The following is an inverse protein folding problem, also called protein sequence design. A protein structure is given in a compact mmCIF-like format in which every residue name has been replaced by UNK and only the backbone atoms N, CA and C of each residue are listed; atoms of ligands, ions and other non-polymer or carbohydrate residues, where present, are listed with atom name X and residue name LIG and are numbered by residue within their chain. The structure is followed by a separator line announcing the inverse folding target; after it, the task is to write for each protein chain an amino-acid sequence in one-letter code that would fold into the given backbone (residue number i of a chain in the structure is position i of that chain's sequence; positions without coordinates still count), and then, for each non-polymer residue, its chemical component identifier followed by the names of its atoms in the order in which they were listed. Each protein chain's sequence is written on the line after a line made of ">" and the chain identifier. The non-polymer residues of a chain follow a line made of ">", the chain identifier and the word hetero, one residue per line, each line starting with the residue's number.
data_IF_678700392093
#
_entry.id   IF_678700392093
#
_cell.length_a   1.000
_cell.length_b   1.000
_cell.length_c   1.000
_cell.angle_alpha   90.00
_cell.angle_beta   90.00
_cell.angle_gamma   90.00
#
_symmetry.space_group_name_H-M   'P 1'
#
loop_
_entity.id
_entity.type
_entity.pdbx_description
1 polymer ?
#
# COMPACT_ATOMS: atom_id res chain seq x y z
N UNK A 1 -13.50 25.80 26.09
CA UNK A 1 -12.44 24.49 26.33
C UNK A 1 -13.78 23.47 25.50
N UNK A 2 -13.06 22.80 24.08
CA UNK A 2 -13.61 22.20 23.17
C UNK A 2 -13.68 20.42 24.03
N UNK A 3 -14.91 20.03 24.66
CA UNK A 3 -15.07 18.65 25.12
C UNK A 3 -14.28 17.56 24.67
N UNK A 4 -13.64 17.01 24.00
CA UNK A 4 -12.58 15.83 23.65
C UNK A 4 -13.76 15.10 23.20
N UNK A 5 -13.66 14.35 21.92
CA UNK A 5 -14.82 13.39 21.50
C UNK A 5 -14.74 11.93 22.59
N UNK A 6 -14.01 12.05 23.02
CA UNK A 6 -13.83 10.63 24.32
C UNK A 6 -14.84 11.12 25.20
N UNK A 7 -14.74 12.30 25.41
CA UNK A 7 -15.69 12.79 26.64
C UNK A 7 -16.93 12.73 26.25
N UNK A 8 -17.50 13.56 25.03
CA UNK A 8 -18.58 13.40 24.70
C UNK A 8 -19.15 11.96 24.82
N UNK A 9 -18.57 10.71 24.53
CA UNK A 9 -19.05 9.31 24.00
C UNK A 9 -19.40 8.68 25.28
N UNK A 10 -18.20 9.19 26.41
CA UNK A 10 -18.37 9.10 27.56
C UNK A 10 -19.44 9.43 28.50
N UNK A 11 -20.19 10.64 28.40
CA UNK A 11 -20.62 11.45 28.59
C UNK A 11 -22.38 11.41 27.97
N UNK A 12 -22.37 11.12 26.92
CA UNK A 12 -23.55 10.19 25.99
C UNK A 12 -24.04 9.19 26.61
N UNK A 13 -23.23 8.20 26.78
CA UNK A 13 -23.63 6.84 27.05
C UNK A 13 -23.83 6.75 28.55
N UNK A 14 -23.40 7.61 29.27
CA UNK A 14 -22.99 7.61 30.71
C UNK A 14 -24.41 8.31 31.11
N UNK A 15 -24.69 9.69 30.94
CA UNK A 15 -26.34 9.40 30.81
C UNK A 15 -27.49 8.88 30.33
N UNK A 16 -27.38 8.09 29.01
CA UNK A 16 -28.32 7.41 28.66
C UNK A 16 -28.68 6.49 29.75
N UNK A 17 -27.34 5.09 30.10
CA UNK A 17 -27.59 4.70 30.98
C UNK A 17 -28.30 5.05 32.39
N UNK A 18 -27.99 5.95 32.65
CA UNK A 18 -28.02 6.37 34.30
C UNK A 18 -29.62 7.13 34.27
N UNK A 19 -29.93 7.72 33.51
CA UNK A 19 -31.32 8.73 33.22
C UNK A 19 -32.45 7.98 33.43
N UNK A 20 -32.62 6.62 32.53
CA UNK A 20 -33.87 6.07 32.53
C UNK A 20 -33.76 5.32 33.92
N UNK A 21 -33.00 4.37 34.44
CA UNK A 21 -32.65 3.94 36.07
C UNK A 21 -32.83 5.20 36.87
N UNK A 22 -32.59 6.38 36.70
CA UNK A 22 -33.35 6.96 37.68
C UNK A 22 -34.69 7.14 37.82
N UNK A 23 -34.99 7.80 36.65
CA UNK A 23 -36.76 8.66 36.18
C UNK A 23 -37.53 6.76 37.06
N UNK A 24 -37.00 5.62 36.11
CA UNK A 24 -37.75 4.15 36.93
C UNK A 24 -37.68 4.05 38.29
N UNK A 25 -36.92 4.78 39.05
CA UNK A 25 -36.37 4.33 40.50
C UNK A 25 -37.48 5.38 41.08
N UNK A 26 -37.20 6.39 40.59
CA UNK A 26 -38.15 7.52 41.46
C UNK A 26 -40.05 7.40 40.61
N UNK A 27 -40.12 6.88 39.93
CA UNK A 27 -41.33 6.49 39.51
C UNK A 27 -41.96 4.74 40.69
N UNK A 28 -41.31 3.73 40.43
CA UNK A 28 -41.44 3.35 41.61
C UNK A 28 -41.75 3.64 43.34
N UNK A 29 -40.45 4.26 43.41
CA UNK A 29 -40.30 4.52 44.85
C UNK A 29 -41.33 5.35 45.38
N UNK A 30 -41.94 6.13 44.08
CA UNK A 30 -43.43 6.99 44.67
C UNK A 30 -44.36 6.34 44.28
N UNK A 31 -45.02 5.54 43.60
CA UNK A 31 -46.14 4.72 43.87
C UNK A 31 -46.01 3.40 44.68
N UNK A 32 -45.16 2.88 45.22
CA UNK A 32 -44.37 2.46 46.28
C UNK A 32 -44.94 2.67 47.80
N UNK A 33 -44.72 3.98 47.48
CA UNK A 33 -44.98 4.83 48.60
C UNK A 33 -46.71 5.20 48.94
N UNK A 34 -47.13 5.02 47.95
CA UNK A 34 -48.83 5.32 48.05
C UNK A 34 -49.41 4.31 48.27
N UNK A 35 -49.23 2.97 48.02
CA UNK A 35 -49.84 2.22 47.76
C UNK A 35 -49.74 0.98 48.97
N UNK A 36 -48.29 0.93 49.47
CA UNK A 36 -47.52 -0.01 51.04
C UNK A 36 -48.98 0.51 51.83
N UNK A 37 -49.40 1.85 52.33
CA UNK A 37 -49.78 2.15 53.22
C UNK A 37 -51.65 1.62 53.40
N UNK A 38 -51.92 1.73 52.44
CA UNK A 38 -53.13 1.51 51.29
C UNK A 38 -53.73 -0.01 51.83
N UNK A 39 -52.57 -0.79 51.99
CA UNK A 39 -52.64 -2.28 51.88
C UNK A 39 -52.60 -2.63 53.65
N UNK A 40 -51.67 -1.88 54.09
CA UNK A 40 -52.07 -1.88 55.61
C UNK A 40 -52.61 -1.76 56.53
N UNK A 41 -53.68 -1.27 56.21
CA UNK A 41 -55.24 -1.72 57.15
C UNK A 41 -55.07 -1.45 58.73
N UNK A 42 -54.04 -0.14 58.93
CA UNK A 42 -53.60 -0.05 60.05
C UNK A 42 -55.16 0.32 61.22
N UNK A 43 -55.52 1.42 60.75
CA UNK A 43 -56.85 2.08 61.41
C UNK A 43 -57.36 0.83 61.97
N UNK A 44 -58.25 -0.48 60.85
CA UNK A 44 -59.43 -1.23 60.91
C UNK A 44 -58.71 -2.18 62.15
N UNK A 45 -57.69 -2.55 62.04
CA UNK A 45 -57.34 -3.60 62.69
C UNK A 45 -57.39 -3.07 64.32
N UNK A 46 -56.96 -2.21 64.60
CA UNK A 46 -56.80 -1.45 65.61
C UNK A 46 -58.32 -1.49 66.46
N UNK A 47 -59.21 -1.38 65.63
CA UNK A 47 -60.71 -1.23 66.28
C UNK A 47 -61.20 -2.29 66.15
N UNK A 48 -60.56 -3.24 65.18
CA UNK A 48 -61.10 -4.41 65.40
C UNK A 48 -60.74 -5.25 67.05
N UNK A 49 -59.41 -5.06 67.43
CA UNK A 49 -58.59 -4.90 68.56
C UNK A 49 -59.33 -5.16 69.80
N UNK A 50 -59.77 -3.46 69.57
CA UNK A 50 -60.60 -2.98 71.27
C UNK A 50 -61.93 -3.31 71.20
N UNK A 51 -62.44 -3.90 70.46
CA UNK A 51 -63.83 -4.10 69.89
C UNK A 51 -64.44 -5.13 70.48
N UNK A 52 -63.41 -6.63 69.76
CA UNK A 52 -63.43 -7.56 70.02
C UNK A 52 -62.72 -8.10 70.95
N UNK A 53 -61.94 -7.55 72.25
CA UNK A 53 -61.47 -7.55 73.06
C UNK A 53 -62.67 -7.28 74.17
N UNK A 54 -63.34 -6.48 73.88
CA UNK A 54 -64.53 -5.24 74.68
C UNK A 54 -65.77 -6.57 74.32
N UNK A 55 -65.93 -7.38 73.11
CA UNK A 55 -67.30 -7.88 72.85
C UNK A 55 -67.10 -9.46 73.99
N UNK A 56 -65.59 -9.92 74.07
CA UNK A 56 -64.85 -10.89 74.68
C UNK A 56 -65.47 -10.88 76.26
N UNK A 57 -64.60 -9.56 76.60
CA UNK A 57 -64.93 -9.54 77.96
C UNK A 57 -66.39 -9.57 78.34
N UNK A 58 -67.39 -9.13 77.69
CA UNK A 58 -68.99 -9.34 77.88
C UNK A 58 -69.38 -10.95 77.93
N UNK A 59 -68.79 -11.50 76.54
CA UNK A 59 -69.01 -12.74 76.57
C UNK A 59 -68.51 -13.67 77.49
N UNK A 60 -67.17 -13.69 78.35
CA UNK A 60 -66.83 -13.85 79.89
C UNK A 60 -67.76 -13.82 80.58
N UNK A 61 -68.59 -12.67 80.64
CA UNK A 61 -69.45 -12.38 82.17
C UNK A 61 -70.98 -13.06 81.86
N UNK A 62 -70.84 -13.49 80.45
CA UNK A 62 -72.25 -14.24 80.45
C UNK A 62 -72.34 -16.11 80.14
N UNK A 63 -70.68 -16.10 80.04
CA UNK A 63 -70.90 -17.84 79.74
C UNK A 63 -71.28 -18.51 81.07
N UNK A 64 -72.11 -19.79 81.22
CA UNK A 64 -73.22 -20.29 82.09
C UNK A 64 -71.95 -21.88 82.10
N UNK A 65 -71.45 -22.50 80.62
CA UNK A 65 -71.48 -23.48 80.37
C UNK A 65 -69.76 -24.07 80.24
N UNK A 66 -69.15 -25.09 80.65
CA UNK A 66 -67.73 -24.93 80.32
C UNK A 66 -67.58 -25.22 78.78
N UNK A 67 -68.39 -25.55 77.64
CA UNK A 67 -68.45 -25.14 76.36
C UNK A 67 -68.26 -23.56 75.94
N UNK A 68 -69.37 -22.95 76.64
CA UNK A 68 -68.94 -21.24 76.36
C UNK A 68 -67.32 -20.98 76.37
N UNK A 69 -67.13 -21.05 77.55
CA UNK A 69 -65.87 -21.44 78.45
C UNK A 69 -64.05 -21.20 76.86
N UNK A 70 -64.67 -22.50 76.82
CA UNK A 70 -63.67 -23.04 75.75
C UNK A 70 -63.76 -22.56 74.62
N UNK A 71 -65.36 -22.07 73.83
CA UNK A 71 -65.42 -21.39 72.73
C UNK A 71 -64.61 -19.40 72.59
N UNK A 72 -64.65 -19.03 74.16
CA UNK A 72 -64.41 -17.98 74.47
C UNK A 72 -63.24 -17.60 74.10
N UNK A 73 -62.38 -19.09 75.11
CA UNK A 73 -61.04 -19.15 74.53
C UNK A 73 -60.41 -19.18 73.26
N UNK A 74 -61.43 -20.10 72.49
CA UNK A 74 -60.47 -20.20 70.60
C UNK A 74 -61.19 -19.16 70.10
N UNK A 75 -61.86 -18.50 70.42
CA UNK A 75 -61.52 -16.58 69.90
C UNK A 75 -60.69 -15.38 70.39
N UNK A 76 -60.75 -16.25 71.45
CA UNK A 76 -59.56 -15.42 72.36
C UNK A 76 -58.04 -15.50 71.95
N UNK A 77 -58.00 -16.39 71.18
CA UNK A 77 -56.26 -17.27 70.83
C UNK A 77 -56.49 -16.48 69.48
N UNK A 78 -57.74 -16.80 69.06
CA UNK A 78 -58.12 -16.18 67.58
C UNK A 78 -57.65 -15.10 66.73
N UNK A 79 -58.00 -14.34 67.72
CA UNK A 79 -58.08 -12.58 68.12
C UNK A 79 -56.92 -12.09 68.21
N UNK A 80 -55.72 -12.82 69.32
CA UNK A 80 -54.70 -12.50 70.10
C UNK A 80 -53.32 -12.95 68.45
N UNK A 81 -54.07 -14.05 67.59
CA UNK A 81 -52.68 -14.68 66.88
C UNK A 81 -53.07 -13.54 65.32
N UNK A 82 -54.18 -13.17 65.07
CA UNK A 82 -54.41 -12.27 64.40
C UNK A 82 -54.20 -10.89 64.60
N UNK A 83 -54.35 -9.99 65.74
CA UNK A 83 -53.15 -9.02 66.30
C UNK A 83 -52.13 -9.39 66.27
N UNK A 84 -51.40 -10.35 66.42
CA UNK A 84 -49.57 -10.37 66.41
C UNK A 84 -49.37 -10.60 64.57
N UNK A 85 -50.18 -11.15 64.17
CA UNK A 85 -49.62 -11.11 62.41
C UNK A 85 -49.73 -9.75 62.05
N UNK A 86 -50.98 -8.98 62.40
CA UNK A 86 -51.19 -7.75 61.88
C UNK A 86 -49.56 -6.95 62.17
N UNK A 87 -49.67 -6.88 63.62
CA UNK A 87 -48.30 -6.10 63.90
C UNK A 87 -46.77 -6.68 63.35
N UNK A 88 -46.46 -8.18 63.07
CA UNK A 88 -46.27 -8.25 62.21
C UNK A 88 -45.85 -7.90 60.91
N UNK A 89 -46.94 -7.35 60.11
CA UNK A 89 -46.86 -6.56 59.09
C UNK A 89 -46.68 -5.34 59.18
N UNK A 90 -46.92 -4.31 60.20
CA UNK A 90 -47.22 -3.02 60.76
C UNK A 90 -45.21 -2.93 60.31
N UNK A 91 -44.77 -3.77 61.40
CA UNK A 91 -43.09 -3.69 61.51
C UNK A 91 -42.25 -4.18 59.90
N UNK A 92 -43.09 -4.96 59.39
CA UNK A 92 -42.57 -4.76 57.72
C UNK A 92 -43.44 -3.61 56.91
N UNK A 93 -44.21 -3.21 56.72
CA UNK A 93 -44.55 -2.14 56.38
C UNK A 93 -43.79 -0.81 56.12
N UNK A 94 -43.46 -0.73 57.99
CA UNK A 94 -42.45 0.66 57.94
C UNK A 94 -41.12 0.76 57.63
N UNK A 95 -40.53 -0.54 57.56
CA UNK A 95 -39.16 -0.44 56.87
C UNK A 95 -38.98 -0.96 55.62
N UNK A 96 -39.74 -1.49 54.98
CA UNK A 96 -40.16 -1.81 53.34
C UNK A 96 -39.95 -0.68 52.49
N UNK A 97 -40.21 0.63 53.01
CA UNK A 97 -39.88 1.33 51.83
C UNK A 97 -38.72 1.92 52.20
N UNK A 98 -37.94 1.93 53.43
CA UNK A 98 -36.64 2.28 53.52
C UNK A 98 -35.48 1.43 52.90
N UNK A 99 -35.50 0.25 53.08
CA UNK A 99 -35.14 -1.18 52.38
C UNK A 99 -35.30 -0.90 50.70
N UNK A 100 -36.44 -0.55 50.23
CA UNK A 100 -36.48 -0.36 48.55
C UNK A 100 -35.81 0.75 48.41
N UNK A 101 -36.51 1.66 48.95
CA UNK A 101 -35.33 3.08 48.82
C UNK A 101 -33.68 2.75 48.89
N UNK A 102 -32.73 2.24 49.53
CA UNK A 102 -31.65 1.56 49.69
C UNK A 102 -31.07 0.52 48.95
N UNK A 103 -31.79 -0.38 48.54
CA UNK A 103 -31.87 -1.44 47.16
C UNK A 103 -32.11 -0.81 45.63
N UNK A 104 -33.01 0.19 45.82
CA UNK A 104 -32.89 1.51 44.20
C UNK A 104 -31.61 2.07 44.14
N UNK A 105 -31.47 2.33 44.86
CA UNK A 105 -30.14 3.53 45.11
C UNK A 105 -28.91 2.73 44.72
N UNK A 106 -28.76 1.25 45.74
CA UNK A 106 -27.50 0.48 45.35
C UNK A 106 -27.79 -0.07 43.99
N UNK A 107 -29.07 -0.54 43.43
CA UNK A 107 -28.95 -0.76 42.04
C UNK A 107 -28.47 0.25 40.84
N UNK A 108 -28.68 1.06 40.99
CA UNK A 108 -28.58 2.60 40.18
C UNK A 108 -26.92 2.88 40.18
N UNK A 109 -26.76 2.97 41.25
CA UNK A 109 -25.23 3.03 41.75
C UNK A 109 -24.36 2.15 40.90
N UNK A 110 -24.90 1.11 40.77
CA UNK A 110 -24.45 -0.44 40.24
C UNK A 110 -24.37 -0.41 39.04
N UNK A 111 -25.49 0.01 38.18
CA UNK A 111 -25.64 0.06 36.73
C UNK A 111 -25.22 1.48 36.32
N UNK A 112 -24.80 2.66 36.97
CA UNK A 112 -24.21 3.63 36.85
C UNK A 112 -22.46 3.32 36.43
N UNK A 113 -22.17 2.34 37.24
CA UNK A 113 -20.31 2.23 37.44
C UNK A 113 -20.08 0.84 36.64
N UNK A 114 -21.43 0.09 36.32
CA UNK A 114 -21.19 -0.65 35.04
C UNK A 114 -21.42 0.23 33.43
N UNK A 115 -21.93 1.05 33.33
CA UNK A 115 -22.35 2.06 32.20
C UNK A 115 -21.16 2.82 32.21
N UNK A 116 -20.51 3.67 32.87
CA UNK A 116 -19.32 4.13 32.94
C UNK A 116 -17.86 2.79 32.89
N UNK A 117 -17.72 2.04 33.18
CA UNK A 117 -17.23 0.85 32.87
C UNK A 117 -16.93 0.60 31.37
N UNK A 118 -18.33 0.26 30.49
CA UNK A 118 -18.23 -0.17 29.13
C UNK A 118 -18.20 0.78 28.33
N UNK A 119 -18.80 2.51 29.15
CA UNK A 119 -18.13 3.42 28.09
C UNK A 119 -16.84 4.13 27.97
N UNK A 120 -16.21 3.87 29.15
CA UNK A 120 -14.63 4.05 29.56
C UNK A 120 -13.88 2.64 28.50
N UNK A 121 -14.21 1.74 28.43
CA UNK A 121 -13.90 0.60 27.24
C UNK A 121 -13.87 1.04 26.51
N UNK A 122 -15.06 1.36 25.48
CA UNK A 122 -15.48 1.35 24.16
C UNK A 122 -14.87 2.58 23.62
N UNK A 123 -14.87 3.83 24.63
CA UNK A 123 -14.48 5.27 24.27
C UNK A 123 -13.02 4.84 23.75
N UNK A 124 -12.00 4.08 24.88
CA UNK A 124 -11.08 3.49 24.61
C UNK A 124 -10.59 2.84 23.26
N UNK A 125 -11.37 1.94 23.00
CA UNK A 125 -11.57 0.91 21.79
C UNK A 125 -11.42 1.28 20.39
N UNK A 126 -11.98 2.55 20.18
CA UNK A 126 -12.49 3.41 19.31
C UNK A 126 -11.51 4.33 18.65
N UNK A 127 -11.69 5.32 20.29
CA UNK A 127 -10.85 6.47 19.95
C UNK A 127 -9.20 6.84 19.42
N UNK A 128 -8.59 5.58 20.46
CA UNK A 128 -6.95 5.59 19.88
C UNK A 128 -6.97 5.01 18.41
N UNK A 129 -6.87 3.68 18.28
CA UNK A 129 -7.10 3.64 16.37
C UNK A 129 -7.49 4.64 15.88
N UNK A 130 -8.68 5.55 15.71
CA UNK A 130 -8.82 6.77 15.17
C UNK A 130 -7.58 7.90 15.01
N UNK A 131 -7.36 8.38 16.37
CA UNK A 131 -6.16 9.16 17.04
C UNK A 131 -4.99 8.97 15.70
N UNK A 132 -4.70 6.98 16.06
CA UNK A 132 -3.54 6.98 15.10
C UNK A 132 -3.27 6.92 13.90
N UNK A 133 -5.06 6.81 13.24
CA UNK A 133 -5.16 6.59 11.66
C UNK A 133 -4.98 8.40 11.40
N UNK A 134 -5.48 9.22 12.59
CA UNK A 134 -5.08 10.65 12.11
C UNK A 134 -3.76 11.70 11.99
N UNK A 135 -3.04 10.63 12.70
CA UNK A 135 -1.48 11.17 13.13
C UNK A 135 -1.15 10.44 11.48
N UNK A 136 -1.32 9.31 11.53
CA UNK A 136 -0.54 8.83 10.37
C UNK A 136 -0.86 9.18 8.95
N UNK A 137 -2.17 9.94 8.81
CA UNK A 137 -2.92 10.94 7.55
C UNK A 137 -1.83 12.33 7.27
N UNK A 138 -1.23 12.46 8.40
CA UNK A 138 -0.24 13.64 8.89
C UNK A 138 1.19 12.98 8.60
N UNK A 139 1.58 12.02 8.92
CA UNK A 139 2.86 11.25 8.36
C UNK A 139 3.17 11.31 6.94
N UNK A 140 2.14 10.45 6.52
CA UNK A 140 1.94 10.60 4.83
C UNK A 140 2.15 12.16 3.91
N UNK A 141 1.55 13.10 4.66
CA UNK A 141 1.69 13.94 4.21
C UNK A 141 2.77 14.56 4.07
N UNK A 142 3.71 14.28 5.36
CA UNK A 142 5.35 15.08 5.46
C UNK A 142 5.76 13.97 4.62
N UNK A 143 5.66 12.90 4.00
CA UNK A 143 6.75 11.70 3.46
C UNK A 143 7.30 11.18 4.23
N UNK A 144 6.83 10.98 5.53
CA UNK A 144 7.78 10.14 6.84
C UNK A 144 7.05 9.14 6.94
N UNK A 145 8.06 8.02 7.00
CA UNK A 145 7.74 6.29 7.35
C UNK A 145 6.66 6.35 8.47
N UNK A 146 5.90 5.62 8.13
CA UNK A 146 4.61 4.88 9.13
C UNK A 146 5.36 3.93 10.13
N UNK A 147 4.89 3.84 11.30
CA UNK A 147 5.45 3.00 12.46
C UNK A 147 4.82 2.01 12.22
N UNK A 148 5.85 0.98 12.71
CA UNK A 148 5.02 -0.89 12.24
C UNK A 148 4.58 -1.39 13.82
N UNK A 149 3.64 -0.55 14.06
CA UNK A 149 3.34 -0.65 15.12
C UNK A 149 2.01 -2.14 15.05
N UNK A 150 1.69 -3.30 15.94
CA UNK A 150 1.42 -4.12 15.99
C UNK A 150 -0.06 -3.92 15.94
N UNK A 151 -1.10 -4.51 15.52
CA UNK A 151 -2.58 -4.06 15.26
C UNK A 151 -3.75 -3.99 16.86
N UNK A 152 -4.12 -3.29 16.79
CA UNK A 152 -4.64 -2.72 18.33
C UNK A 152 -6.09 -1.94 17.90
N UNK A 153 -7.25 -2.78 18.44
CA UNK A 153 -9.01 -2.58 18.28
C UNK A 153 -8.96 -3.70 17.73
N UNK A 154 -10.79 -2.80 17.08
CA UNK A 154 -11.29 -3.75 16.13
C UNK A 154 -10.75 -4.67 14.93
N UNK A 155 -10.94 -5.43 13.99
CA UNK A 155 -10.38 -6.15 12.80
C UNK A 155 -10.49 -4.70 11.76
N UNK A 156 -11.33 -4.21 11.76
CA UNK A 156 -11.82 -3.23 10.52
C UNK A 156 -10.37 -2.28 10.78
N UNK A 157 -9.77 -1.76 11.78
CA UNK A 157 -8.97 -0.82 11.74
C UNK A 157 -7.41 -1.52 11.10
N UNK A 158 -7.04 -2.73 10.99
CA UNK A 158 -5.92 -3.89 10.80
C UNK A 158 -6.22 -3.46 9.23
N UNK A 159 -7.43 -4.00 8.68
CA UNK A 159 -7.61 -3.60 6.99
C UNK A 159 -7.16 -2.02 6.99
N UNK A 160 -7.76 -0.96 7.80
CA UNK A 160 -7.90 0.49 7.07
C UNK A 160 -6.27 0.87 7.58
N UNK A 161 -5.40 -0.04 8.64
CA UNK A 161 -4.17 0.46 8.76
C UNK A 161 -3.51 -0.03 7.43
N UNK A 162 -3.49 -1.56 7.19
CA UNK A 162 -2.78 -2.31 6.09
C UNK A 162 -2.99 -1.59 4.64
N UNK A 163 -4.50 -0.67 4.38
CA UNK A 163 -4.57 0.08 3.17
C UNK A 163 -3.79 1.80 3.15
N UNK A 164 -3.51 1.83 4.13
CA UNK A 164 -2.55 3.44 4.35
C UNK A 164 -1.19 3.14 4.36
N UNK A 165 -1.00 1.65 5.31
CA UNK A 165 0.52 1.40 4.64
C UNK A 165 0.74 0.94 3.17
N UNK A 166 0.01 0.25 2.73
CA UNK A 166 0.19 0.15 0.61
C UNK A 166 -0.04 1.47 0.64
N UNK A 167 -0.81 2.64 0.88
CA UNK A 167 -0.99 3.92 -0.64
C UNK A 167 0.37 4.40 0.25
N UNK A 168 0.76 4.62 1.19
CA UNK A 168 1.67 5.61 1.69
C UNK A 168 3.44 4.81 1.01
N UNK A 169 3.50 2.88 0.60
CA UNK A 169 4.44 2.74 -0.09
C UNK A 169 4.61 2.68 -1.87
N UNK A 170 3.16 2.68 -2.14
CA UNK A 170 2.55 3.27 -3.36
C UNK A 170 3.11 4.95 -4.02
N UNK A 171 3.03 6.12 -3.05
CA UNK A 171 3.00 7.31 -2.98
C UNK A 171 4.77 7.57 -3.20
N UNK A 172 5.30 6.93 -2.12
CA UNK A 172 6.56 6.85 -1.98
C UNK A 172 7.42 6.21 -3.48
N UNK A 173 6.97 5.09 -4.25
CA UNK A 173 7.46 4.49 -5.19
C UNK A 173 7.25 5.50 -6.70
N UNK A 174 6.01 5.85 -6.57
CA UNK A 174 5.33 6.76 -7.98
C UNK A 174 6.50 8.16 -7.06
N UNK A 175 7.13 8.81 -6.52
CA UNK A 175 7.80 9.61 -6.24
C UNK A 175 9.02 9.35 -6.03
N UNK A 176 9.97 8.36 -6.19
CA UNK A 176 10.56 7.44 -6.92
C UNK A 176 11.02 7.61 -8.39
N UNK A 177 10.05 6.77 -8.69
CA UNK A 177 9.82 6.62 -10.24
C UNK A 177 10.14 8.33 -10.95
N UNK A 178 8.98 9.02 -10.25
CA UNK A 178 9.17 10.47 -11.03
C UNK A 178 10.22 11.10 -10.63
N UNK A 179 10.87 10.97 -9.76
CA UNK A 179 12.59 11.67 -9.53
C UNK A 179 13.49 11.39 -10.76
N UNK A 180 13.56 9.94 -10.84
CA UNK A 180 14.39 8.97 -11.91
C UNK A 180 14.10 9.19 -12.83
N UNK A 181 12.45 9.73 -13.62
CA UNK A 181 12.22 10.43 -14.83
C UNK A 181 12.97 11.66 -15.19
N UNK A 182 12.77 12.56 -14.25
CA UNK A 182 12.79 14.09 -13.96
C UNK A 182 14.46 13.98 -13.99
N UNK A 183 15.35 12.98 -13.86
CA UNK A 183 17.05 12.97 -13.77
C UNK A 183 17.08 12.62 -15.28
N UNK A 184 16.62 11.87 -15.61
CA UNK A 184 16.70 10.88 -16.62
C UNK A 184 16.34 12.20 -18.20
N UNK A 185 15.05 12.98 -17.86
CA UNK A 185 14.68 14.15 -18.78
C UNK A 185 15.40 15.15 -18.80
N UNK A 186 16.79 15.37 -17.49
CA UNK A 186 17.30 16.55 -17.47
C UNK A 186 18.99 16.04 -18.21
N UNK A 187 19.47 14.72 -17.64
CA UNK A 187 20.27 14.34 -18.84
C UNK A 187 20.16 14.11 -19.89
N UNK A 188 18.97 13.84 -20.73
CA UNK A 188 18.90 13.58 -22.26
C UNK A 188 18.72 15.10 -22.56
N UNK A 189 18.43 16.12 -21.94
CA UNK A 189 18.73 17.59 -22.35
C UNK A 189 20.01 18.04 -22.67
N UNK A 190 20.75 18.21 -21.72
CA UNK A 190 22.10 18.07 -21.91
C UNK A 190 22.89 17.04 -22.56
N UNK A 191 22.66 16.36 -22.66
CA UNK A 191 23.55 14.98 -23.50
C UNK A 191 23.22 15.76 -25.37
N UNK A 192 21.77 16.60 -25.39
CA UNK A 192 21.39 17.02 -26.96
C UNK A 192 22.09 18.59 -26.76
N UNK A 193 22.37 19.16 -25.82
CA UNK A 193 23.00 20.50 -25.97
C UNK A 193 24.17 20.29 -25.89
N UNK A 194 24.95 19.18 -25.90
CA UNK A 194 26.60 18.91 -25.69
C UNK A 194 26.68 18.42 -27.36
N UNK A 195 26.33 17.47 -27.74
CA UNK A 195 25.96 17.32 -28.89
C UNK A 195 25.81 18.15 -29.96
N UNK A 196 24.99 19.77 -29.43
CA UNK A 196 25.33 20.44 -30.79
C UNK A 196 26.53 21.50 -30.42
N UNK A 197 26.90 21.58 -29.37
CA UNK A 197 28.12 22.19 -28.95
C UNK A 197 29.35 21.85 -29.49
N UNK A 198 29.55 20.32 -29.59
CA UNK A 198 30.55 20.08 -30.33
C UNK A 198 30.37 19.36 -31.68
N UNK A 199 29.38 19.56 -31.92
CA UNK A 199 28.80 19.22 -33.74
C UNK A 199 29.74 20.45 -34.12
N UNK A 200 29.39 22.01 -33.92
CA UNK A 200 29.80 23.12 -34.21
C UNK A 200 31.08 23.73 -34.81
N UNK A 201 32.52 23.02 -33.51
CA UNK A 201 33.55 23.19 -33.78
C UNK A 201 34.46 21.83 -34.71
N UNK A 202 33.41 20.90 -34.45
CA UNK A 202 34.86 19.09 -35.17
C UNK A 202 34.35 19.76 -36.53
N UNK A 203 33.17 20.22 -37.12
CA UNK A 203 32.45 20.15 -38.78
C UNK A 203 34.07 20.99 -39.38
N UNK A 204 34.31 22.14 -38.33
CA UNK A 204 35.64 23.06 -39.42
C UNK A 204 36.96 22.03 -39.22
N UNK A 205 37.18 21.95 -38.19
CA UNK A 205 38.24 21.01 -38.09
C UNK A 205 38.53 20.24 -38.57
N UNK A 206 37.81 19.16 -38.65
CA UNK A 206 37.88 17.54 -39.74
C UNK A 206 37.80 18.58 -41.07
N UNK A 207 37.24 19.16 -41.43
CA UNK A 207 37.86 20.03 -42.74
C UNK A 207 38.89 20.37 -42.91
N UNK A 208 39.56 21.02 -42.19
CA UNK A 208 41.04 21.57 -42.52
C UNK A 208 41.77 20.03 -41.76
N UNK A 209 41.76 18.81 -41.38
CA UNK A 209 42.57 17.76 -41.25
C UNK A 209 42.27 17.08 -42.51
N UNK A 210 41.56 16.99 -43.04
CA UNK A 210 41.03 16.80 -44.14
C UNK A 210 41.81 17.10 -45.32
N UNK A 211 42.05 18.56 -45.47
CA UNK A 211 42.56 19.13 -46.17
C UNK A 211 44.08 19.16 -46.67
N UNK A 212 45.07 19.54 -45.26
CA UNK A 212 46.48 18.57 -44.64
C UNK A 212 46.54 17.47 -45.04
N UNK A 213 45.45 16.27 -44.52
CA UNK A 213 45.64 14.91 -45.41
C UNK A 213 46.49 14.61 -46.87
N UNK A 214 47.03 14.24 -47.02
CA UNK A 214 48.08 14.01 -48.01
C UNK A 214 48.63 14.89 -49.08
N UNK A 215 48.86 16.36 -48.24
CA UNK A 215 49.73 17.35 -48.72
C UNK A 215 50.47 18.17 -47.25
N UNK A 216 50.91 17.30 -46.56
CA UNK A 216 51.85 17.76 -45.36
C UNK A 216 53.04 16.79 -45.29
N UNK A 217 54.18 17.18 -45.61
CA UNK A 217 55.38 16.07 -45.26
C UNK A 217 55.84 14.86 -44.74
N UNK A 218 56.45 13.81 -45.13
CA UNK A 218 56.09 12.78 -44.21
C UNK A 218 56.56 12.51 -42.67
N UNK A 219 57.23 13.70 -42.15
CA UNK A 219 57.44 14.20 -40.87
C UNK A 219 56.16 14.45 -40.24
N UNK A 220 55.07 15.20 -40.92
CA UNK A 220 54.09 15.34 -40.59
C UNK A 220 52.45 14.39 -40.75
N UNK A 221 53.13 13.73 -41.66
CA UNK A 221 52.01 12.73 -42.03
C UNK A 221 51.31 11.85 -40.60
N UNK A 222 52.23 11.36 -39.69
CA UNK A 222 51.57 10.29 -38.78
C UNK A 222 51.16 11.73 -37.75
N UNK A 223 51.09 12.46 -37.45
CA UNK A 223 50.15 13.73 -36.72
C UNK A 223 49.08 13.96 -36.94
N UNK A 224 48.61 13.67 -38.66
CA UNK A 224 47.90 14.20 -39.51
C UNK A 224 46.85 13.13 -39.59
N UNK A 225 47.05 11.81 -39.49
CA UNK A 225 46.34 10.64 -39.11
C UNK A 225 45.87 10.62 -38.08
N UNK A 226 46.89 11.02 -36.86
CA UNK A 226 46.42 10.93 -35.14
C UNK A 226 45.12 11.95 -34.84
N UNK A 227 45.33 13.27 -35.90
CA UNK A 227 44.49 14.26 -35.60
C UNK A 227 42.87 13.41 -36.26
N UNK A 228 43.06 13.38 -37.56
CA UNK A 228 41.83 12.49 -38.41
C UNK A 228 41.64 11.55 -37.89
N UNK A 229 41.83 10.72 -37.00
CA UNK A 229 41.45 9.63 -36.09
C UNK A 229 40.60 9.99 -35.33
N UNK A 230 40.95 11.07 -33.96
CA UNK A 230 40.36 11.49 -32.62
C UNK A 230 39.35 12.76 -33.45
N UNK A 231 39.42 13.28 -34.71
CA UNK A 231 38.22 13.66 -34.94
C UNK A 231 37.01 13.66 -35.15
N UNK A 232 37.26 11.79 -35.91
CA UNK A 232 36.74 11.09 -36.32
C UNK A 232 35.91 10.36 -35.15
N UNK A 233 36.44 10.26 -33.69
CA UNK A 233 36.03 9.63 -32.61
C UNK A 233 35.32 11.00 -31.84
N UNK A 234 35.54 11.92 -31.94
CA UNK A 234 34.94 12.73 -31.22
C UNK A 234 33.59 13.25 -31.95
N UNK A 235 33.60 13.46 -33.70
CA UNK A 235 32.22 13.31 -34.04
C UNK A 235 31.66 11.96 -33.43
N UNK A 236 31.90 10.80 -33.31
CA UNK A 236 30.81 10.04 -33.08
C UNK A 236 30.63 9.70 -31.71
N UNK A 237 31.54 10.14 -30.95
CA UNK A 237 31.31 10.44 -29.54
C UNK A 237 29.87 11.87 -29.67
N UNK A 238 30.07 12.89 -30.48
CA UNK A 238 28.72 13.62 -30.76
C UNK A 238 27.67 13.00 -30.76
N UNK A 239 27.97 12.32 -31.94
CA UNK A 239 26.47 11.65 -32.65
C UNK A 239 25.91 10.61 -31.67
N UNK A 240 26.37 9.84 -30.78
CA UNK A 240 25.66 9.33 -29.31
C UNK A 240 25.42 9.81 -29.06
N UNK A 241 25.78 11.20 -28.19
CA UNK A 241 25.17 12.02 -27.33
C UNK A 241 23.82 12.48 -28.02
N UNK A 242 23.55 12.97 -29.40
CA UNK A 242 22.64 13.79 -29.73
C UNK A 242 21.18 12.18 -30.03
N UNK A 243 22.37 10.95 -30.22
CA UNK A 243 21.06 10.16 -30.10
C UNK A 243 20.10 9.94 -28.59
N UNK A 244 21.13 9.77 -27.87
CA UNK A 244 21.05 9.24 -26.38
C UNK A 244 19.65 10.19 -26.13
N UNK A 245 20.04 11.72 -26.56
CA UNK A 245 19.51 13.19 -26.32
C UNK A 245 18.22 13.01 -26.83
N UNK A 246 17.38 11.99 -27.66
CA UNK A 246 16.46 11.86 -28.52
C UNK A 246 15.40 10.78 -28.05
N UNK A 247 14.31 10.75 -27.94
CA UNK A 247 13.60 9.71 -27.63
C UNK A 247 12.68 9.51 -28.79
N UNK A 248 12.84 8.21 -29.31
CA UNK A 248 12.87 7.14 -30.32
C UNK A 248 11.28 7.93 -30.91
N UNK A 249 12.09 8.92 -31.98
CA UNK A 249 10.74 9.10 -32.96
C UNK A 249 10.60 8.54 -34.32
N UNK A 250 9.14 8.83 -35.29
CA UNK A 250 8.91 8.66 -36.29
C UNK A 250 7.66 7.42 -35.60
N UNK A 251 6.87 7.39 -37.02
CA UNK A 251 5.63 6.70 -37.16
C UNK A 251 5.64 4.77 -36.29
N UNK A 252 4.88 4.63 -35.84
CA UNK A 252 5.07 3.36 -35.86
C UNK A 252 4.12 3.00 -37.00
N UNK A 253 5.03 1.15 -37.25
CA UNK A 253 4.74 0.63 -38.93
C UNK A 253 4.85 -0.59 -38.27
N UNK A 254 4.41 -1.48 -38.90
CA UNK A 254 4.94 -3.33 -38.84
C UNK A 254 6.26 -3.22 -39.53
N UNK A 255 7.31 -3.70 -38.88
CA UNK A 255 8.81 -3.82 -39.14
C UNK A 255 8.59 -5.37 -39.23
N UNK A 256 8.96 -5.70 -40.78
CA UNK A 256 9.32 -6.73 -40.87
C UNK A 256 11.13 -6.84 -40.24
N UNK A 257 11.25 -8.02 -38.90
CA UNK A 257 12.72 -8.01 -38.28
C UNK A 257 13.51 -9.42 -38.69
N UNK A 258 13.28 -9.80 -40.10
CA UNK A 258 14.27 -10.24 -41.02
C UNK A 258 15.07 -9.14 -41.36
N UNK A 259 14.31 -8.31 -42.53
CA UNK A 259 14.73 -7.02 -42.56
C UNK A 259 15.82 -5.97 -41.96
N UNK A 260 14.74 -6.22 -40.51
CA UNK A 260 15.82 -4.74 -39.59
C UNK A 260 16.80 -5.58 -38.77
N UNK A 261 17.29 -6.68 -39.11
CA UNK A 261 18.29 -7.71 -38.23
C UNK A 261 19.23 -7.80 -39.81
N UNK A 262 19.21 -8.25 -40.74
CA UNK A 262 19.83 -8.20 -42.25
C UNK A 262 20.26 -6.81 -42.45
N UNK A 263 19.88 -5.77 -41.94
CA UNK A 263 20.09 -3.94 -42.55
C UNK A 263 21.17 -3.63 -41.26
N UNK A 264 21.19 -4.07 -39.96
CA UNK A 264 21.89 -4.01 -38.76
C UNK A 264 22.83 -5.01 -38.79
N UNK A 265 22.86 -6.03 -39.25
CA UNK A 265 24.06 -7.32 -39.70
C UNK A 265 25.14 -6.18 -41.10
N UNK A 266 24.50 -5.26 -41.89
CA UNK A 266 25.37 -5.34 -42.88
C UNK A 266 26.03 -3.62 -42.54
N UNK A 267 25.45 -3.14 -41.99
CA UNK A 267 25.74 -1.63 -41.24
C UNK A 267 26.73 -1.59 -40.23
N UNK A 268 26.48 -2.83 -39.05
CA UNK A 268 27.46 -2.28 -37.63
C UNK A 268 28.13 -4.15 -38.07
N UNK A 269 28.52 -4.89 -38.53
CA UNK A 269 29.61 -6.30 -38.83
C UNK A 269 30.35 -5.82 -39.99
N UNK A 270 31.56 -6.05 -39.92
CA UNK A 270 32.22 -6.31 -41.17
C UNK A 270 32.40 -7.59 -41.72
N UNK A 271 32.30 -7.61 -42.83
CA UNK A 271 31.76 -8.80 -43.89
C UNK A 271 32.89 -9.99 -43.37
N UNK A 272 34.32 -9.61 -43.09
CA UNK A 272 35.20 -11.08 -42.23
C UNK A 272 34.66 -11.51 -41.21
N UNK A 273 33.95 -11.69 -40.49
CA UNK A 273 33.54 -11.41 -39.03
C UNK A 273 32.61 -12.48 -39.23
N UNK A 274 32.96 -13.47 -38.78
CA UNK A 274 32.59 -15.12 -38.59
C UNK A 274 31.16 -14.53 -37.94
N UNK A 275 29.72 -15.21 -38.32
CA UNK A 275 28.66 -14.82 -37.86
C UNK A 275 27.54 -16.20 -38.06
N UNK A 276 26.89 -15.99 -37.25
CA UNK A 276 25.66 -17.16 -37.35
C UNK A 276 24.28 -16.95 -37.23
N UNK A 277 23.00 -16.54 -38.40
CA UNK A 277 22.19 -15.84 -38.22
C UNK A 277 20.38 -16.99 -38.03
N UNK A 278 20.01 -16.86 -37.26
CA UNK A 278 18.90 -18.05 -37.21
C UNK A 278 17.83 -17.33 -36.93
N UNK A 279 16.62 -17.16 -37.70
CA UNK A 279 15.25 -16.34 -37.37
C UNK A 279 14.50 -17.42 -37.57
N UNK A 280 13.46 -17.33 -36.86
CA UNK A 280 12.24 -18.86 -36.31
C UNK A 280 11.51 -18.22 -37.42
N UNK A 281 10.40 -19.32 -38.15
CA UNK A 281 9.57 -19.07 -39.14
C UNK A 281 8.31 -18.79 -38.09
N UNK A 282 7.35 -17.71 -38.88
CA UNK A 282 5.97 -17.77 -38.38
C UNK A 282 6.25 -16.76 -36.78
N UNK A 283 7.08 -15.81 -36.94
CA UNK A 283 7.16 -15.26 -35.86
C UNK A 283 5.74 -14.05 -36.14
N UNK A 284 5.56 -13.45 -34.51
CA UNK A 284 4.19 -12.61 -34.58
C UNK A 284 4.48 -11.69 -35.29
N UNK A 285 3.42 -10.38 -35.56
CA UNK A 285 4.13 -9.02 -36.30
C UNK A 285 4.33 -7.97 -34.83
N UNK A 286 5.57 -7.44 -35.42
CA UNK A 286 6.37 -6.45 -34.50
C UNK A 286 5.95 -5.16 -34.95
N UNK A 287 5.30 -4.28 -34.12
CA UNK A 287 4.63 -2.89 -34.29
C UNK A 287 5.84 -2.27 -33.87
N UNK A 288 6.68 -1.08 -34.27
CA UNK A 288 7.40 -0.13 -33.75
C UNK A 288 8.20 0.82 -35.22
N UNK A 289 9.24 1.18 -34.52
CA UNK A 289 9.30 2.36 -35.11
C UNK A 289 11.03 1.80 -36.08
N UNK A 290 11.05 1.40 -36.90
CA UNK A 290 12.16 0.54 -37.79
C UNK A 290 13.50 1.25 -37.36
N UNK A 291 13.54 2.83 -37.93
CA UNK A 291 15.03 2.99 -37.35
C UNK A 291 15.46 3.26 -36.47
N UNK A 292 14.53 3.33 -35.35
CA UNK A 292 14.94 3.46 -33.65
C UNK A 292 15.71 2.29 -33.68
N UNK A 293 14.54 1.34 -33.58
CA UNK A 293 15.17 -0.45 -33.49
C UNK A 293 16.51 -0.66 -34.69
N UNK A 294 16.52 -0.16 -35.71
CA UNK A 294 17.71 -0.71 -36.34
C UNK A 294 18.90 0.02 -35.31
N UNK A 295 18.56 1.38 -35.19
CA UNK A 295 20.26 1.55 -34.50
C UNK A 295 19.94 0.91 -32.81
N UNK A 296 19.09 0.96 -32.55
CA UNK A 296 19.28 -0.40 -31.02
C UNK A 296 20.09 -1.32 -31.46
N UNK A 297 19.58 -2.34 -32.27
CA UNK A 297 20.08 -3.63 -32.57
C UNK A 297 21.65 -3.33 -33.10
N UNK A 298 21.93 -2.20 -33.94
CA UNK A 298 23.24 -1.63 -34.41
C UNK A 298 24.49 -1.42 -33.42
N UNK A 299 23.59 -0.91 -32.26
CA UNK A 299 24.42 -0.40 -30.98
C UNK A 299 24.81 -1.86 -29.88
N UNK A 300 23.90 -2.79 -30.32
CA UNK A 300 24.41 -4.05 -29.75
C UNK A 300 25.12 -4.85 -30.75
N UNK A 301 25.17 -4.48 -31.56
CA UNK A 301 25.84 -5.56 -32.59
C UNK A 301 27.67 -5.25 -32.23
N UNK A 302 27.46 -3.73 -32.77
CA UNK A 302 29.12 -2.87 -32.66
C UNK A 302 29.79 -3.14 -31.71
N UNK A 303 28.75 -2.95 -30.27
CA UNK A 303 29.38 -3.65 -28.99
C UNK A 303 30.16 -4.98 -29.22
N UNK A 304 29.35 -6.01 -29.87
CA UNK A 304 29.61 -7.39 -29.34
C UNK A 304 30.67 -7.84 -30.44
N UNK A 305 31.19 -6.92 -31.83
CA UNK A 305 32.21 -6.82 -32.69
C UNK A 305 33.18 -5.94 -31.96
N UNK A 306 33.24 -5.64 -30.88
CA UNK A 306 34.27 -4.77 -30.45
C UNK A 306 34.49 -5.26 -29.14
N UNK A 307 34.05 -6.16 -28.45
CA UNK A 307 34.19 -7.00 -27.39
C UNK A 307 35.17 -8.34 -27.89
N UNK A 308 34.42 -8.67 -28.94
CA UNK A 308 35.64 -9.99 -29.67
C UNK A 308 37.38 -9.64 -30.54
N UNK A 309 37.20 -8.22 -31.04
CA UNK A 309 38.54 -8.18 -31.56
C UNK A 309 38.50 -8.10 -32.91
N UNK A 310 39.49 -8.68 -33.61
CA UNK A 310 39.60 -8.87 -34.73
C UNK A 310 39.38 -10.26 -35.35
N UNK A 311 39.21 -11.42 -34.23
CA UNK A 311 38.91 -12.55 -34.70
C UNK A 311 37.89 -13.46 -33.53
N UNK A 312 36.87 -12.99 -33.83
CA UNK A 312 35.37 -13.35 -33.12
C UNK A 312 34.36 -14.16 -33.71
N UNK A 313 33.70 -14.64 -33.24
CA UNK A 313 32.66 -15.12 -33.69
C UNK A 313 30.97 -14.45 -33.02
N UNK A 314 30.17 -14.05 -33.97
CA UNK A 314 28.88 -13.35 -33.61
C UNK A 314 27.53 -14.14 -33.82
N UNK A 315 26.27 -14.76 -32.57
CA UNK A 315 25.22 -15.28 -33.13
C UNK A 315 24.51 -14.90 -32.75
N UNK A 316 23.40 -14.31 -33.82
CA UNK A 316 22.30 -13.86 -33.43
C UNK A 316 20.97 -14.70 -33.96
N UNK A 317 20.14 -14.32 -33.20
CA UNK A 317 18.78 -15.27 -33.03
C UNK A 317 17.63 -14.56 -32.74
N UNK A 318 16.36 -14.70 -33.66
CA UNK A 318 15.08 -14.28 -33.24
C UNK A 318 14.30 -15.36 -32.93
N UNK A 319 13.59 -15.26 -32.30
CA UNK A 319 12.48 -16.17 -31.57
C UNK A 319 11.49 -15.56 -31.25
N UNK A 320 10.41 -16.03 -30.97
CA UNK A 320 8.73 -16.23 -30.69
C UNK A 320 9.16 -16.34 -29.10
N UNK A 321 8.79 -15.01 -28.53
CA UNK A 321 8.96 -14.74 -27.21
C UNK A 321 7.18 -14.64 -26.62
N UNK A 322 7.42 -14.47 -25.04
CA UNK A 322 6.23 -13.77 -24.19
C UNK A 322 6.69 -12.49 -23.33
N UNK A 323 6.35 -11.15 -23.15
CA UNK A 323 5.92 -10.40 -22.01
C UNK A 323 4.80 -10.83 -21.16
N UNK A 324 4.78 -11.17 -19.79
CA UNK A 324 3.85 -11.85 -19.26
C UNK A 324 2.90 -12.62 -19.91
N UNK A 325 2.09 -12.75 -20.15
CA UNK A 325 0.69 -13.42 -21.11
C UNK A 325 0.91 -13.14 -22.62
N UNK A 326 1.62 -11.58 -22.70
CA UNK A 326 0.91 -10.99 -24.15
C UNK A 326 2.58 -12.13 -24.91
N UNK A 327 2.20 -11.74 -26.55
CA UNK A 327 3.19 -12.53 -27.17
C UNK A 327 3.97 -11.10 -27.73
N UNK A 328 5.34 -12.20 -27.84
CA UNK A 328 6.10 -10.81 -28.27
C UNK A 328 7.65 -11.58 -28.72
N UNK A 329 8.27 -10.98 -29.41
CA UNK A 329 9.66 -11.00 -30.52
C UNK A 329 11.20 -11.08 -29.11
N UNK A 330 11.69 -12.18 -29.59
CA UNK A 330 13.61 -12.10 -28.82
C UNK A 330 14.10 -12.08 -29.86
N UNK A 331 14.98 -10.98 -29.86
CA UNK A 331 16.07 -10.82 -30.72
C UNK A 331 17.32 -11.21 -29.84
N UNK A 332 18.33 -11.83 -29.83
CA UNK A 332 19.42 -12.43 -28.95
C UNK A 332 20.29 -12.33 -29.41
N UNK A 333 21.42 -11.52 -29.37
CA UNK A 333 23.03 -11.43 -29.81
C UNK A 333 23.80 -12.06 -28.65
N UNK A 334 24.75 -12.86 -29.25
CA UNK A 334 25.61 -13.27 -28.59
C UNK A 334 27.25 -13.48 -28.91
N UNK A 335 28.02 -12.80 -27.90
CA UNK A 335 29.58 -12.76 -28.80
C UNK A 335 30.19 -13.31 -28.00
N UNK A 336 31.57 -13.49 -28.57
CA UNK A 336 32.81 -14.52 -28.04
C UNK A 336 33.65 -13.64 -27.52
N UNK A 337 33.56 -12.18 -27.14
CA UNK A 337 34.15 -11.51 -26.11
C UNK A 337 34.86 -12.03 -24.80
N UNK A 338 35.27 -11.38 -24.19
CA UNK A 338 35.97 -11.94 -22.56
C UNK A 338 34.36 -11.62 -21.25
N UNK A 339 32.83 -11.29 -21.96
CA UNK A 339 32.04 -10.86 -21.46
C UNK A 339 32.72 -9.85 -20.07
N UNK A 340 31.57 -9.60 -18.83
CA UNK A 340 31.46 -8.54 -18.40
C UNK A 340 31.59 -9.31 -16.53
N UNK A 341 32.18 -8.17 -16.05
CA UNK A 341 32.33 -8.81 -14.48
C UNK A 341 30.73 -8.94 -14.18
N UNK A 342 30.08 -10.16 -13.50
CA UNK A 342 29.27 -10.41 -12.48
C UNK A 342 28.21 -8.87 -11.79
N UNK A 343 29.11 -8.21 -11.25
CA UNK A 343 28.55 -6.70 -10.62
C UNK A 343 28.08 -5.75 -11.42
N UNK A 344 29.19 -6.19 -12.55
CA UNK A 344 28.30 -4.48 -13.67
C UNK A 344 27.20 -5.21 -14.41
N UNK A 345 26.70 -6.74 -14.44
CA UNK A 345 25.64 -6.32 -14.95
C UNK A 345 24.46 -6.15 -15.23
N UNK A 346 24.24 -5.54 -13.94
CA UNK A 346 22.77 -5.12 -13.27
C UNK A 346 23.24 -3.62 -13.90
N UNK A 347 24.62 -2.88 -14.06
CA UNK A 347 24.46 -1.36 -13.90
C UNK A 347 24.70 -0.97 -15.60
N UNK A 348 25.40 -2.09 -16.63
CA UNK A 348 26.16 -1.75 -17.96
C UNK A 348 24.75 -1.16 -18.43
N UNK A 349 23.51 -1.06 -18.65
CA UNK A 349 22.29 -0.05 -19.14
C UNK A 349 22.09 1.28 -18.95
N UNK A 350 22.81 1.72 -17.54
CA UNK A 350 23.23 2.79 -17.57
C UNK A 350 24.24 3.74 -17.75
N UNK A 351 23.33 5.02 -18.32
CA UNK A 351 24.64 6.09 -19.20
C UNK A 351 25.92 6.41 -18.21
N UNK A 352 26.93 6.30 -19.43
CA UNK A 352 28.32 6.53 -18.99
C UNK A 352 28.83 5.46 -18.42
N UNK A 353 28.42 4.31 -18.67
CA UNK A 353 28.84 2.57 -17.99
C UNK A 353 29.89 1.92 -18.92
N UNK A 354 30.65 2.32 -19.05
CA UNK A 354 31.92 1.61 -19.82
C UNK A 354 33.10 1.39 -19.42
N UNK A 355 33.76 -0.29 -19.99
CA UNK A 355 35.10 -0.61 -19.56
C UNK A 355 36.61 -0.01 -20.50
N UNK A 356 35.76 0.56 -22.00
CA UNK A 356 36.45 0.85 -22.98
C UNK A 356 37.23 2.42 -22.99
N UNK A 357 38.54 2.12 -23.31
CA UNK A 357 38.93 3.51 -23.22
C UNK A 357 38.55 3.96 -24.79
N UNK A 358 37.70 5.10 -24.41
CA UNK A 358 37.59 6.13 -25.39
C UNK A 358 35.99 6.04 -25.66
N UNK A 359 34.87 5.08 -24.57
CA UNK A 359 33.72 5.02 -25.59
C UNK A 359 32.75 5.71 -24.38
N UNK A 360 31.82 6.02 -25.24
CA UNK A 360 30.67 6.78 -24.18
C UNK A 360 29.84 6.48 -23.53
N UNK A 361 29.96 5.05 -23.42
CA UNK A 361 29.00 4.28 -22.35
C UNK A 361 27.22 4.41 -22.67
N UNK A 362 27.10 5.33 -23.63
CA UNK A 362 25.62 5.45 -24.23
C UNK A 362 25.04 4.38 -24.87
N UNK A 363 25.87 3.65 -25.62
CA UNK A 363 25.19 2.49 -26.28
C UNK A 363 23.95 1.79 -25.68
N UNK A 364 24.67 1.00 -24.85
CA UNK A 364 23.69 -0.14 -23.88
C UNK A 364 22.15 1.10 -23.35
N UNK A 365 22.79 2.11 -22.93
CA UNK A 365 21.74 2.88 -22.39
C UNK A 365 20.57 3.75 -23.57
N UNK A 366 20.82 3.46 -24.73
CA UNK A 366 20.37 4.15 -26.13
C UNK A 366 19.36 2.72 -25.80
N UNK A 367 19.98 1.57 -26.08
CA UNK A 367 19.24 0.37 -26.37
C UNK A 367 18.40 0.10 -25.69
N UNK A 368 18.17 0.39 -24.09
CA UNK A 368 17.34 0.76 -22.98
C UNK A 368 16.23 1.21 -23.25
N UNK A 369 16.37 3.00 -23.79
CA UNK A 369 15.64 3.38 -24.01
C UNK A 369 14.54 3.04 -25.17
N UNK A 370 15.28 2.90 -26.28
CA UNK A 370 14.77 2.62 -27.31
C UNK A 370 13.64 1.00 -26.84
N UNK A 371 14.12 0.08 -26.34
CA UNK A 371 13.60 -1.00 -26.23
C UNK A 371 12.37 -0.89 -24.87
N UNK A 372 12.20 0.16 -23.87
CA UNK A 372 11.87 0.09 -23.28
C UNK A 372 10.25 1.23 -23.58
N UNK A 373 10.57 2.16 -24.91
CA UNK A 373 9.54 3.36 -25.27
C UNK A 373 8.63 2.31 -26.35
N UNK A 374 9.32 0.85 -26.86
CA UNK A 374 8.48 -0.03 -27.53
C UNK A 374 7.34 -0.91 -26.58
N UNK A 375 7.54 -0.59 -25.27
CA UNK A 375 7.23 -1.72 -24.26
C UNK A 375 7.83 -2.83 -24.17
N UNK A 376 9.18 -2.74 -24.40
CA UNK A 376 9.79 -4.34 -24.12
C UNK A 376 11.00 -4.13 -22.96
N UNK A 377 11.40 -5.38 -23.59
CA UNK A 377 12.16 -5.38 -22.53
C UNK A 377 14.10 -6.31 -22.37
N UNK A 378 15.06 -5.51 -21.80
CA UNK A 378 16.43 -5.91 -21.87
C UNK A 378 17.01 -6.93 -21.02
N UNK A 379 17.41 -7.62 -21.65
CA UNK A 379 18.52 -8.87 -20.84
C UNK A 379 20.21 -8.68 -20.63
N UNK A 380 20.68 -9.25 -20.34
CA UNK A 380 21.80 -9.18 -20.54
C UNK A 380 22.47 -10.53 -19.51
N UNK A 381 23.56 -11.37 -20.36
CA UNK A 381 24.09 -12.62 -19.15
C UNK A 381 25.37 -12.97 -20.12
N UNK A 382 26.90 -12.96 -19.34
CA UNK A 382 27.30 -13.73 -19.50
C UNK A 382 27.01 -15.21 -20.28
N UNK A 383 27.72 -15.76 -21.59
CA UNK A 383 27.64 -17.09 -22.04
C UNK A 383 28.54 -17.86 -21.26
N UNK A 384 28.18 -18.90 -21.45
CA UNK A 384 28.92 -20.23 -20.99
C UNK A 384 29.61 -20.20 -22.10
N UNK A 385 30.86 -20.74 -21.10
CA UNK A 385 32.12 -20.88 -22.09
C UNK A 385 32.90 -19.46 -22.92
N UNK A 386 32.23 -18.53 -22.29
CA UNK A 386 32.73 -17.05 -22.45
C UNK A 386 32.36 -16.12 -23.59
N UNK A 387 32.10 -14.54 -23.35
CA UNK A 387 31.05 -13.71 -24.23
C UNK A 387 29.66 -13.35 -23.46
N UNK A 388 28.86 -12.47 -24.28
CA UNK A 388 28.19 -11.90 -23.35
C UNK A 388 26.91 -12.09 -23.95
N UNK A 389 25.54 -12.17 -23.93
CA UNK A 389 24.25 -12.42 -24.38
C UNK A 389 23.54 -10.85 -24.14
N UNK A 390 22.91 -10.79 -25.47
CA UNK A 390 22.32 -9.93 -24.78
C UNK A 390 20.60 -9.64 -25.47
N UNK A 391 19.62 -9.83 -25.24
CA UNK A 391 18.24 -10.35 -25.44
C UNK A 391 17.19 -8.82 -25.37
N UNK A 392 16.74 -8.84 -26.49
CA UNK A 392 15.39 -7.69 -26.53
C UNK A 392 14.88 -8.25 -26.95
N UNK A 393 13.34 -8.38 -26.23
CA UNK A 393 12.47 -8.62 -26.40
C UNK A 393 11.35 -7.65 -26.44
N UNK A 394 10.73 -7.62 -27.70
CA UNK A 394 9.60 -6.49 -27.66
C UNK A 394 8.53 -7.42 -28.08
N UNK A 395 7.14 -6.46 -27.49
CA UNK A 395 5.84 -6.96 -27.75
C UNK A 395 5.57 -7.38 -28.83
N UNK A 396 4.79 -8.20 -29.55
CA UNK A 396 4.28 -8.03 -30.91
C UNK A 396 2.39 -8.63 -30.93
N UNK A 397 2.02 -8.10 -32.08
CA UNK A 397 0.69 -8.63 -32.19
C UNK A 397 0.23 -10.01 -32.96
N UNK A 398 -0.49 -10.71 -32.03
CA UNK A 398 -0.32 -12.24 -32.52
C UNK A 398 -0.90 -12.13 -34.03
N UNK A 399 0.00 -12.94 -34.63
CA UNK A 399 -0.93 -13.35 -35.80
C UNK A 399 -2.21 -13.95 -35.69
N UNK A 400 -3.21 -12.89 -36.30
CA UNK A 400 -4.34 -13.58 -36.06
C UNK A 400 -4.50 -15.16 -36.64
N UNK A 401 -5.59 -15.71 -37.00
CA UNK A 401 -5.77 -16.89 -37.74
C UNK A 401 -5.90 -16.80 -38.66
N UNK A 402 -4.87 -16.97 -39.57
CA UNK A 402 -5.24 -17.39 -40.99
C UNK A 402 -6.00 -18.50 -41.28
#
# INVERSE_FOLDING_TARGET
>A
MRIGFRARIFVFLALFAVVPAVILTLAWGGTMTQVLPLMAGKPAWDTVSVTGERALEVARRNARTAADSATIAAHQTALANSVTMSRRFELITERAPQALIVSSLMLVGLLAFVAARAAGHLARQLSRPLDEIVAWTGLIAKGERLPTAAARGAPEFGVLRSGMQRMASDIEAGKQAALEAERLAALRESARQVAHELKNPLTPIRFAVARLRGKVSPELAETVEVLHTESARLEQMAKSFAQFGRLPDGPIAEVDVAELVANALRVSVPDHFARDVRIASGLPTLMGQHDALGRALGNVLLNAVEACGTSGHLSVSVAAATIGAAPAIAITVRDSGPGVDASQLATIWNPYVTNKAGGTGLGLAIVRQTVEAHAGQVAAANADGGGMVVTLTLPAVGAGPN
#
